data_IF_385777011009
#
_entry.id   IF_385777011009
#
_cell.length_a   1.000
_cell.length_b   1.000
_cell.length_c   1.000
_cell.angle_alpha   90.00
_cell.angle_beta   90.00
_cell.angle_gamma   90.00
#
_symmetry.space_group_name_H-M   'P 1'
#
loop_
_entity.id
_entity.type
_entity.pdbx_description
1 polymer ?
#
# COMPACT_ATOMS: atom_id res chain seq x y z
N UNK A 1 -26.76 -0.86 -13.02
CA UNK A 1 -24.80 -0.72 -13.03
C UNK A 1 -24.93 0.63 -11.23
N UNK A 2 -24.74 -0.27 -10.07
CA UNK A 2 -24.72 0.18 -9.01
C UNK A 2 -23.06 1.18 -8.27
N UNK A 3 -22.94 2.04 -8.85
CA UNK A 3 -22.00 2.35 -9.20
C UNK A 3 -21.40 3.72 -7.70
N UNK A 4 -19.96 4.03 -7.57
CA UNK A 4 -19.47 3.93 -5.93
C UNK A 4 -20.69 5.56 -5.09
N UNK A 5 -21.50 5.92 -6.40
CA UNK A 5 -22.41 7.25 -5.82
C UNK A 5 -24.01 6.80 -5.20
N UNK A 6 -24.17 6.18 -5.25
CA UNK A 6 -25.07 5.38 -4.26
C UNK A 6 -24.76 4.29 -3.32
N UNK A 7 -25.69 4.40 -2.11
CA UNK A 7 -25.23 3.18 -1.09
C UNK A 7 -25.91 2.08 -1.47
N UNK A 8 -24.93 1.10 -1.66
CA UNK A 8 -25.65 -0.29 -2.30
C UNK A 8 -26.96 -1.14 -1.51
N UNK A 9 -26.83 -0.32 -0.01
CA UNK A 9 -28.00 -1.31 1.02
C UNK A 9 -29.13 -0.49 0.72
N UNK A 10 -29.13 1.03 0.41
CA UNK A 10 -30.55 1.70 0.69
C UNK A 10 -30.79 2.84 -0.65
N UNK A 11 -29.44 2.47 -1.71
CA UNK A 11 -29.71 3.13 -2.89
C UNK A 11 -29.33 4.64 -2.50
N UNK A 12 -29.67 5.25 -1.25
CA UNK A 12 -28.95 6.82 -0.83
C UNK A 12 -28.03 7.33 -1.71
N UNK A 13 -28.46 8.46 -2.48
CA UNK A 13 -26.91 8.97 -3.66
C UNK A 13 -26.10 9.88 -2.39
N UNK A 14 -24.99 10.14 -2.98
CA UNK A 14 -23.92 11.22 -2.31
C UNK A 14 -23.66 11.85 -3.75
N UNK A 15 -23.41 13.71 -3.39
CA UNK A 15 -23.37 14.65 -3.93
C UNK A 15 -22.51 14.64 -5.31
N UNK A 16 -21.63 13.87 -5.19
CA UNK A 16 -20.35 13.47 -5.94
C UNK A 16 -21.29 13.00 -7.44
N UNK A 17 -22.18 12.52 -7.60
CA UNK A 17 -22.67 11.98 -8.85
C UNK A 17 -21.99 12.94 -10.19
N UNK A 18 -22.92 14.15 -10.16
CA UNK A 18 -23.12 15.08 -11.41
C UNK A 18 -21.66 16.20 -10.93
N UNK A 19 -21.29 16.19 -10.13
CA UNK A 19 -19.63 16.89 -10.05
C UNK A 19 -18.66 16.20 -11.06
N UNK A 20 -18.65 15.07 -10.78
CA UNK A 20 -17.54 13.81 -11.54
C UNK A 20 -18.22 13.58 -12.68
N UNK A 21 -19.88 13.90 -13.24
CA UNK A 21 -19.96 13.47 -14.72
C UNK A 21 -19.53 14.62 -15.67
N UNK A 22 -19.40 15.88 -14.81
CA UNK A 22 -19.32 17.17 -15.11
C UNK A 22 -17.65 17.22 -15.54
N UNK A 23 -16.58 16.03 -14.60
CA UNK A 23 -15.12 16.25 -15.30
C UNK A 23 -14.63 16.06 -16.45
N UNK A 24 -13.86 17.33 -16.87
CA UNK A 24 -13.29 17.10 -17.99
C UNK A 24 -12.27 16.32 -17.96
N UNK A 25 -12.03 15.32 -18.29
CA UNK A 25 -11.06 14.20 -18.69
C UNK A 25 -10.16 14.33 -19.51
N UNK A 26 -9.87 15.21 -20.41
CA UNK A 26 -9.04 15.87 -21.38
C UNK A 26 -7.87 15.21 -21.40
N UNK A 27 -7.05 14.92 -20.25
CA UNK A 27 -5.72 14.06 -20.77
C UNK A 27 -5.46 12.63 -20.20
N UNK A 28 -4.16 12.53 -20.40
CA UNK A 28 -3.81 10.50 -19.92
C UNK A 28 -3.78 10.77 -18.47
N UNK A 29 -3.38 11.98 -17.88
CA UNK A 29 -2.61 11.84 -16.51
C UNK A 29 -4.70 12.03 -15.70
N UNK A 30 -5.21 13.14 -16.25
CA UNK A 30 -6.96 13.04 -15.71
C UNK A 30 -7.30 11.40 -15.43
N UNK A 31 -7.56 11.30 -16.36
CA UNK A 31 -8.32 9.52 -16.60
C UNK A 31 -7.65 9.03 -15.63
N UNK A 32 -5.87 8.82 -15.54
CA UNK A 32 -5.69 8.15 -14.93
C UNK A 32 -5.81 8.23 -13.77
N UNK A 33 -5.81 9.52 -12.88
CA UNK A 33 -6.00 10.05 -12.00
C UNK A 33 -7.36 9.85 -11.16
N UNK A 34 -8.66 9.99 -11.86
CA UNK A 34 -9.84 9.87 -12.22
C UNK A 34 -9.95 8.03 -12.00
N UNK A 35 -9.39 7.53 -12.55
CA UNK A 35 -9.20 5.91 -13.00
C UNK A 35 -8.73 5.39 -11.32
N UNK A 36 -7.70 6.58 -10.60
CA UNK A 36 -7.10 5.79 -9.68
C UNK A 36 -8.13 6.40 -8.10
N UNK A 37 -8.14 7.60 -8.31
CA UNK A 37 -9.46 7.84 -7.78
C UNK A 37 -11.01 7.27 -7.35
N UNK A 38 -11.63 7.20 -8.29
CA UNK A 38 -12.73 6.68 -8.71
C UNK A 38 -13.07 4.80 -8.77
N UNK A 39 -11.80 4.39 -9.34
CA UNK A 39 -11.78 2.82 -9.51
C UNK A 39 -11.46 2.30 -8.02
N UNK A 40 -11.31 2.69 -6.97
CA UNK A 40 -11.18 2.33 -5.84
C UNK A 40 -12.59 1.61 -5.00
N UNK A 41 -13.22 2.56 -5.57
CA UNK A 41 -14.84 1.81 -5.36
C UNK A 41 -16.08 1.22 -6.15
N UNK A 42 -14.70 0.06 -7.00
CA UNK A 42 -15.63 -0.70 -7.80
C UNK A 42 -15.42 -1.91 -7.00
N UNK A 43 -16.97 -1.51 -6.05
CA UNK A 43 -17.62 -2.96 -6.04
C UNK A 43 -18.20 -3.64 -6.83
N UNK A 44 -17.53 -4.36 -7.72
CA UNK A 44 -18.22 -5.22 -8.86
C UNK A 44 -18.57 -6.41 -8.67
N UNK A 45 -20.19 -6.15 -7.87
CA UNK A 45 -21.23 -6.97 -8.44
C UNK A 45 -20.99 -8.01 -9.09
N UNK A 46 -19.95 -9.61 -8.94
CA UNK A 46 -19.78 -10.40 -10.09
C UNK A 46 -20.75 -10.50 -10.28
N UNK A 47 -20.71 -10.65 -12.32
CA UNK A 47 -21.90 -10.71 -12.94
C UNK A 47 -22.91 -12.12 -12.32
N UNK A 48 -22.30 -12.97 -12.09
CA UNK A 48 -22.91 -14.60 -11.29
C UNK A 48 -23.84 -13.85 -10.92
N UNK A 49 -23.88 -12.53 -9.39
CA UNK A 49 -24.65 -12.43 -8.31
C UNK A 49 -25.80 -11.30 -9.00
N UNK A 50 -25.79 -10.70 -10.06
CA UNK A 50 -26.28 -10.21 -10.80
C UNK A 50 -27.49 -10.43 -11.16
N UNK A 51 -27.62 -11.92 -11.71
CA UNK A 51 -28.44 -12.46 -12.37
C UNK A 51 -29.00 -13.77 -12.04
N UNK A 52 -27.86 -14.44 -10.73
CA UNK A 52 -28.62 -15.74 -10.44
C UNK A 52 -28.45 -16.07 -8.90
N UNK A 53 -28.11 -15.00 -8.26
CA UNK A 53 -27.78 -14.83 -6.96
C UNK A 53 -29.05 -13.24 -5.53
N UNK A 54 -30.45 -13.85 -6.03
CA UNK A 54 -30.46 -12.59 -5.22
C UNK A 54 -30.18 -12.20 -3.65
N UNK A 55 -29.22 -11.33 -3.83
CA UNK A 55 -28.44 -10.85 -2.34
C UNK A 55 -29.61 -9.70 -2.04
N UNK A 56 -30.03 -10.50 -0.82
CA UNK A 56 -31.22 -9.46 0.11
C UNK A 56 -30.51 -8.64 0.47
N UNK A 57 -29.35 -8.21 1.18
CA UNK A 57 -28.73 -7.11 2.01
C UNK A 57 -26.95 -7.53 1.48
N UNK A 58 -26.73 -6.12 1.38
CA UNK A 58 -25.48 -5.54 0.97
C UNK A 58 -24.42 -5.16 2.49
N UNK A 59 -24.16 -6.04 3.38
CA UNK A 59 -23.35 -5.70 4.47
C UNK A 59 -22.34 -5.01 4.10
N UNK A 60 -21.46 -3.86 4.51
CA UNK A 60 -20.30 -3.64 4.43
C UNK A 60 -19.17 -3.87 5.83
N UNK A 61 -17.84 -3.95 5.35
CA UNK A 61 -17.05 -4.70 6.07
C UNK A 61 -16.52 -3.65 7.14
N UNK A 62 -16.73 -3.79 8.59
CA UNK A 62 -16.77 -3.14 9.70
C UNK A 62 -15.37 -2.34 10.10
N UNK A 63 -14.50 -3.56 9.67
CA UNK A 63 -12.88 -2.93 9.57
C UNK A 63 -12.55 -1.89 8.62
N UNK A 64 -12.41 -2.04 7.19
CA UNK A 64 -12.55 -1.43 6.62
C UNK A 64 -13.32 0.26 6.37
N UNK A 65 -14.84 0.03 6.65
CA UNK A 65 -15.61 1.07 7.17
C UNK A 65 -14.90 2.21 8.29
N UNK A 66 -14.73 1.96 9.15
CA UNK A 66 -14.01 2.94 10.22
C UNK A 66 -12.52 2.94 9.78
N UNK A 67 -11.66 2.11 9.45
CA UNK A 67 -10.19 2.79 8.81
C UNK A 67 -10.47 3.60 8.04
N UNK A 68 -11.70 3.60 6.93
CA UNK A 68 -11.80 5.03 5.79
C UNK A 68 -12.14 5.78 6.03
N UNK A 69 -12.46 6.34 7.48
CA UNK A 69 -12.99 7.24 8.26
C UNK A 69 -11.93 7.65 9.08
N UNK A 70 -11.09 6.73 9.98
CA UNK A 70 -9.94 6.97 9.89
C UNK A 70 -8.75 7.67 9.16
N UNK A 71 -8.84 7.20 7.85
CA UNK A 71 -8.01 7.77 6.57
C UNK A 71 -8.87 9.39 6.49
N UNK A 72 -9.95 9.53 6.19
CA UNK A 72 -10.45 10.57 5.69
C UNK A 72 -9.64 11.42 6.55
N UNK A 73 -10.18 11.20 8.12
CA UNK A 73 -9.85 12.59 9.26
C UNK A 73 -8.58 12.55 9.42
N UNK A 74 -7.23 11.49 9.03
CA UNK A 74 -5.78 12.14 8.57
C UNK A 74 -4.99 12.82 7.78
N UNK A 75 -6.51 12.63 6.40
CA UNK A 75 -5.96 13.15 5.30
C UNK A 75 -6.28 14.44 5.13
N UNK A 76 -7.87 14.41 5.45
CA UNK A 76 -8.65 16.02 5.12
C UNK A 76 -8.35 16.90 5.95
N UNK A 77 -7.91 15.97 7.21
CA UNK A 77 -7.77 16.65 8.40
C UNK A 77 -5.89 17.15 9.20
N UNK A 78 -5.03 16.27 9.21
CA UNK A 78 -3.54 16.31 9.26
C UNK A 78 -3.22 16.65 7.65
N UNK A 79 -2.78 15.67 6.62
CA UNK A 79 -2.14 15.73 5.74
C UNK A 79 -2.41 16.93 4.99
N UNK A 80 -3.40 17.88 4.74
CA UNK A 80 -3.56 18.44 3.73
C UNK A 80 -3.30 19.92 4.02
N UNK A 81 -3.14 19.93 5.25
CA UNK A 81 -2.69 20.86 6.18
C UNK A 81 -0.54 21.38 6.32
N UNK A 82 0.02 20.73 5.98
CA UNK A 82 1.24 20.29 5.76
C UNK A 82 1.53 21.14 4.47
N UNK A 83 2.58 22.30 4.94
CA UNK A 83 2.82 23.31 3.86
C UNK A 83 4.63 23.26 3.67
N UNK A 84 5.45 22.36 4.60
CA UNK A 84 6.61 22.20 4.12
C UNK A 84 7.39 20.50 4.81
N UNK A 85 8.20 20.39 4.17
CA UNK A 85 9.45 19.24 4.08
C UNK A 85 9.37 18.98 5.47
N UNK A 86 10.04 19.70 6.28
CA UNK A 86 10.05 19.91 7.53
C UNK A 86 8.65 19.34 8.71
N UNK A 87 7.35 19.52 8.27
CA UNK A 87 6.43 18.93 8.65
C UNK A 87 5.99 17.59 8.12
N UNK A 88 6.66 17.22 6.96
CA UNK A 88 6.43 15.92 6.41
C UNK A 88 7.02 15.03 7.59
N UNK A 89 8.68 15.50 7.57
CA UNK A 89 9.64 14.77 8.25
C UNK A 89 8.65 14.54 9.35
N UNK A 90 8.27 15.51 10.27
CA UNK A 90 7.82 16.08 11.77
C UNK A 90 6.69 14.98 11.88
N UNK A 91 5.78 14.76 10.94
CA UNK A 91 4.69 13.97 11.34
C UNK A 91 5.20 12.59 11.16
N UNK A 92 6.57 12.02 9.51
CA UNK A 92 6.65 11.07 9.90
C UNK A 92 7.54 9.99 10.96
N UNK A 93 8.12 11.14 11.30
CA UNK A 93 8.98 10.67 13.03
C UNK A 93 7.95 10.42 13.98
N UNK A 94 6.44 11.15 14.21
CA UNK A 94 5.95 11.24 15.15
C UNK A 94 5.29 9.26 14.93
N UNK A 95 4.75 9.53 13.66
CA UNK A 95 4.17 8.45 13.02
C UNK A 95 4.99 6.89 13.41
N UNK A 96 6.46 7.10 13.29
CA UNK A 96 7.43 5.90 13.20
C UNK A 96 7.38 5.61 14.89
N UNK A 97 7.53 6.90 15.57
CA UNK A 97 7.83 6.51 16.80
C UNK A 97 6.53 6.19 18.07
N UNK A 98 5.40 6.65 17.76
CA UNK A 98 4.16 6.24 18.39
C UNK A 98 3.46 5.49 18.30
N UNK A 99 3.67 5.21 16.70
CA UNK A 99 2.49 4.77 15.51
C UNK A 99 3.03 3.13 15.50
N UNK A 100 4.17 3.49 14.94
CA UNK A 100 5.37 2.20 14.22
C UNK A 100 4.82 2.44 13.04
N UNK A 101 3.88 3.05 12.31
CA UNK A 101 3.43 3.54 10.92
C UNK A 101 4.45 4.20 9.63
N UNK A 102 4.37 3.44 8.86
CA UNK A 102 5.29 4.22 7.75
C UNK A 102 4.31 4.17 6.42
N UNK A 103 4.02 5.88 6.44
CA UNK A 103 3.50 6.13 5.15
C UNK A 103 4.71 6.57 4.42
N UNK A 104 3.37 6.04 2.77
CA UNK A 104 4.00 6.53 1.64
C UNK A 104 4.68 8.13 1.63
N UNK A 105 5.50 8.31 1.31
CA UNK A 105 6.19 9.78 0.10
C UNK A 105 5.95 9.62 -1.02
N UNK A 106 5.30 10.80 -1.75
CA UNK A 106 5.09 10.66 -3.26
C UNK A 106 6.08 12.57 -3.41
N UNK A 107 7.49 11.97 -3.82
CA UNK A 107 8.44 13.21 -3.90
C UNK A 107 7.52 14.68 -4.96
N UNK A 108 7.44 15.71 -4.80
CA UNK A 108 7.22 16.50 -5.24
C UNK A 108 7.75 16.00 -6.84
N UNK A 109 7.34 16.54 -7.87
CA UNK A 109 7.81 16.38 -8.96
C UNK A 109 8.57 17.65 -9.55
N UNK A 110 8.59 19.06 -9.05
CA UNK A 110 9.48 19.93 -8.60
C UNK A 110 10.36 20.11 -7.58
N UNK A 111 11.35 20.78 -8.07
CA UNK A 111 12.45 21.08 -6.83
C UNK A 111 11.82 22.05 -5.66
N UNK A 112 10.73 22.69 -6.35
CA UNK A 112 10.14 24.13 -5.10
C UNK A 112 8.91 23.11 -4.51
N UNK A 113 8.60 21.53 -4.73
CA UNK A 113 7.09 21.58 -4.16
C UNK A 113 7.16 20.66 -2.97
N UNK A 114 6.19 20.79 -2.08
CA UNK A 114 5.96 20.04 -0.30
C UNK A 114 5.61 18.53 -0.90
N UNK A 115 6.49 17.40 -0.38
CA UNK A 115 6.45 16.12 -0.81
C UNK A 115 5.03 15.61 -0.27
N UNK A 116 4.26 14.66 -0.86
CA UNK A 116 2.65 14.60 -0.51
C UNK A 116 3.06 13.40 0.25
N UNK A 117 2.44 13.33 1.51
CA UNK A 117 1.87 12.41 2.12
C UNK A 117 0.48 11.56 1.67
N UNK A 118 0.73 10.08 1.19
CA UNK A 118 -0.77 9.28 1.23
C UNK A 118 -0.94 8.61 2.77
N UNK A 119 -1.57 8.88 2.96
CA UNK A 119 -2.33 8.24 4.26
C UNK A 119 -2.62 6.56 4.01
N UNK A 120 -1.82 5.76 3.83
CA UNK A 120 -1.73 4.15 3.64
C UNK A 120 -1.71 3.30 5.18
N UNK A 121 -2.79 3.83 5.72
CA UNK A 121 -2.53 3.22 7.41
C UNK A 121 -3.20 1.86 7.26
N UNK A 122 -3.05 0.92 7.63
CA UNK A 122 -3.92 -0.53 8.08
C UNK A 122 -4.34 -0.60 9.44
N UNK A 123 -5.28 -1.19 9.20
CA UNK A 123 -5.94 -1.51 10.38
C UNK A 123 -5.17 -1.54 12.21
N UNK A 124 -4.16 -2.53 11.80
CA UNK A 124 -3.44 -2.07 13.36
C UNK A 124 -2.72 -1.02 13.71
N UNK A 125 -2.12 -0.21 12.60
CA UNK A 125 -1.21 1.02 12.95
C UNK A 125 -2.93 2.10 13.00
N UNK A 126 -3.93 2.23 12.58
CA UNK A 126 -5.30 2.80 12.81
C UNK A 126 -5.61 3.08 14.28
N UNK A 127 -5.70 1.62 14.83
CA UNK A 127 -5.83 1.22 16.25
C UNK A 127 -4.79 1.95 17.18
N UNK A 128 -3.86 1.69 16.77
CA UNK A 128 -3.04 2.97 17.55
C UNK A 128 -2.54 4.66 17.24
N UNK A 129 -3.09 4.96 15.86
CA UNK A 129 -3.36 6.27 15.62
C UNK A 129 -4.56 6.70 16.50
N UNK A 130 -5.94 6.25 16.91
CA UNK A 130 -6.93 6.73 17.54
C UNK A 130 -6.47 6.60 18.98
N UNK A 131 -5.68 6.41 19.68
CA UNK A 131 -5.25 6.34 21.11
C UNK A 131 -4.61 7.48 21.08
N UNK A 132 -5.12 8.20 22.31
CA UNK A 132 -5.26 9.82 22.43
C UNK A 132 -3.85 9.99 22.67
N UNK A 133 -2.69 9.26 22.95
CA UNK A 133 -1.49 9.70 23.03
C UNK A 133 -0.68 10.34 21.62
N UNK A 134 -0.94 9.47 20.63
CA UNK A 134 -0.65 9.45 19.24
C UNK A 134 -1.39 10.14 18.40
N UNK A 135 -2.59 10.13 18.39
CA UNK A 135 -3.33 11.51 17.97
C UNK A 135 -2.68 13.04 18.34
N UNK A 136 -2.49 13.06 19.35
CA UNK A 136 -2.17 14.31 20.15
C UNK A 136 -0.76 14.42 19.74
N UNK A 137 0.25 13.87 19.91
CA UNK A 137 1.55 14.17 19.06
C UNK A 137 1.29 14.35 17.59
N UNK A 138 0.63 13.79 16.53
CA UNK A 138 0.34 13.91 15.59
C UNK A 138 -0.43 15.58 15.46
N UNK A 139 -1.82 15.64 16.13
CA UNK A 139 -1.70 17.07 16.34
C UNK A 139 -1.26 18.17 15.89
N UNK A 140 -0.15 18.24 17.26
CA UNK A 140 0.66 19.03 17.52
C UNK A 140 1.65 19.40 16.73
N UNK A 141 2.13 18.54 15.66
CA UNK A 141 3.27 18.27 14.37
C UNK A 141 2.71 19.13 13.57
N UNK A 142 1.47 18.78 12.80
CA UNK A 142 0.90 19.52 11.59
C UNK A 142 0.43 20.51 12.14
N UNK A 143 -0.34 20.81 13.27
CA UNK A 143 -1.11 22.13 13.40
C UNK A 143 0.09 23.16 14.20
N UNK A 144 0.60 23.90 13.14
CA UNK A 144 0.98 25.28 13.44
C UNK A 144 -0.01 26.29 13.51
N UNK A 145 -1.24 26.10 13.38
CA UNK A 145 -2.87 27.35 13.56
C UNK A 145 -2.85 27.02 15.13
N UNK A 146 -3.79 27.99 15.28
CA UNK A 146 -4.36 28.16 16.88
C UNK A 146 -4.92 27.13 17.34
N UNK A 147 -5.01 27.37 18.90
CA UNK A 147 -5.91 26.36 19.90
C UNK A 147 -6.98 26.19 19.22
N UNK A 148 -8.11 26.62 18.29
CA UNK A 148 -9.26 26.85 18.61
C UNK A 148 -9.56 25.65 16.88
N UNK A 149 -8.88 25.24 16.03
CA UNK A 149 -8.55 24.35 15.18
C UNK A 149 -8.01 23.05 15.69
N UNK A 150 -7.45 22.51 16.66
CA UNK A 150 -7.05 21.49 17.56
C UNK A 150 -7.77 21.10 18.07
N UNK A 151 -8.66 21.74 19.07
CA UNK A 151 -10.00 21.26 19.27
C UNK A 151 -10.80 21.03 18.73
N UNK A 152 -11.26 21.40 17.56
CA UNK A 152 -11.88 20.08 16.75
C UNK A 152 -11.69 19.22 16.51
N UNK A 153 -10.34 18.82 15.70
CA UNK A 153 -9.61 17.61 15.60
C UNK A 153 -9.64 16.99 16.70
N UNK A 154 -9.43 16.88 17.64
CA UNK A 154 -9.28 16.68 19.24
C UNK A 154 -10.67 15.70 19.24
N UNK A 155 -11.80 16.67 18.87
CA UNK A 155 -13.10 16.02 19.53
C UNK A 155 -13.51 15.30 18.33
N UNK A 156 -12.84 15.53 17.25
CA UNK A 156 -12.88 14.11 15.89
C UNK A 156 -12.84 12.74 16.46
N UNK A 157 -10.97 12.66 16.69
CA UNK A 157 -10.68 11.58 16.95
C UNK A 157 -10.94 10.65 18.16
N UNK A 158 -11.39 11.67 18.95
CA UNK A 158 -12.03 11.12 20.73
C UNK A 158 -13.41 10.41 20.14
N UNK A 159 -14.32 11.03 19.17
CA UNK A 159 -15.03 10.45 18.57
C UNK A 159 -15.33 8.96 17.52
N UNK A 160 -14.04 9.33 16.25
CA UNK A 160 -13.66 8.32 15.82
C UNK A 160 -12.93 6.86 16.94
N UNK A 161 -12.40 7.22 17.76
CA UNK A 161 -12.40 6.12 18.91
C UNK A 161 -13.41 5.55 19.56
N UNK A 162 -14.10 6.45 20.10
CA UNK A 162 -15.58 6.00 20.74
C UNK A 162 -16.38 4.62 19.66
N UNK A 163 -16.63 5.75 18.11
CA UNK A 163 -17.13 4.55 17.56
C UNK A 163 -16.55 3.60 17.13
N UNK A 164 -14.81 3.51 17.27
CA UNK A 164 -14.12 2.22 16.73
C UNK A 164 -14.31 1.42 18.04
N UNK A 165 -14.56 1.70 18.93
CA UNK A 165 -14.87 0.61 20.51
C UNK A 165 -16.30 0.48 20.44
N UNK A 166 -16.95 1.03 19.64
CA UNK A 166 -18.25 1.00 19.87
C UNK A 166 -18.94 -0.24 18.48
N UNK A 167 -18.30 -0.01 17.56
CA UNK A 167 -18.85 -0.72 16.49
C UNK A 167 -17.87 -2.52 16.78
N UNK A 168 -16.62 -2.24 17.53
CA UNK A 168 -15.38 -3.49 17.43
C UNK A 168 -15.82 -4.13 18.51
N UNK A 169 -16.38 -3.87 19.81
CA UNK A 169 -16.58 -4.36 20.88
C UNK A 169 -18.29 -5.33 20.50
N UNK A 170 -17.97 -6.71 21.31
CA UNK A 170 -18.70 -7.32 21.19
C UNK A 170 -20.16 -7.94 21.68
N UNK A 171 -21.48 -7.64 21.40
CA UNK A 171 -22.47 -7.60 22.27
C UNK A 171 -22.08 -8.89 23.08
N UNK A 172 -22.71 -8.85 24.56
CA UNK A 172 -22.16 -9.17 25.22
C UNK A 172 -23.55 -10.91 25.23
N UNK A 173 -24.40 -10.62 24.84
CA UNK A 173 -25.90 -11.89 24.74
C UNK A 173 -26.46 -11.26 23.45
N UNK A 174 -26.99 -12.40 22.63
CA UNK A 174 -28.20 -11.65 22.02
C UNK A 174 -29.29 -11.06 22.34
N UNK A 175 -30.03 -11.33 23.30
CA UNK A 175 -31.17 -10.62 24.26
C UNK A 175 -31.29 -8.92 22.74
N UNK A 176 -32.66 -8.97 22.77
CA UNK A 176 -33.41 -7.86 22.30
C UNK A 176 -32.91 -6.40 22.87
N UNK A 177 -32.64 -6.18 24.27
CA UNK A 177 -32.22 -5.16 24.76
C UNK A 177 -31.27 -4.97 24.85
N UNK A 178 -30.27 -5.74 24.72
CA UNK A 178 -28.59 -5.91 24.38
C UNK A 178 -28.55 -4.95 22.87
N UNK A 179 -29.21 -5.78 21.85
CA UNK A 179 -29.20 -5.58 20.87
C UNK A 179 -29.37 -4.10 20.54
N UNK A 180 -30.54 -3.24 21.38
CA UNK A 180 -30.93 -1.87 21.07
C UNK A 180 -30.25 -0.85 22.04
N UNK A 181 -29.63 -1.49 23.04
CA UNK A 181 -27.99 -0.43 24.12
C UNK A 181 -27.27 -0.37 22.73
N UNK A 182 -26.76 -1.06 22.23
CA UNK A 182 -25.76 -1.39 21.47
C UNK A 182 -26.37 -0.32 20.12
N UNK A 183 -27.26 -0.50 19.54
CA UNK A 183 -27.91 0.45 18.54
C UNK A 183 -27.77 2.02 18.89
N UNK A 184 -28.16 2.31 19.93
CA UNK A 184 -28.32 3.72 20.89
C UNK A 184 -26.61 3.87 20.54
N UNK A 185 -26.08 3.27 20.85
CA UNK A 185 -24.44 3.90 21.56
C UNK A 185 -23.99 4.27 19.92
N UNK A 186 -24.29 2.86 19.17
CA UNK A 186 -23.56 3.38 18.08
C UNK A 186 -24.00 4.58 16.93
N UNK A 187 -25.26 4.47 16.84
CA UNK A 187 -26.18 5.89 16.49
C UNK A 187 -25.83 7.28 16.92
N UNK A 188 -25.67 7.36 18.18
CA UNK A 188 -25.14 8.26 18.84
C UNK A 188 -23.46 8.52 18.34
N UNK A 189 -22.75 7.93 18.97
CA UNK A 189 -21.22 7.61 18.43
C UNK A 189 -20.87 8.19 16.95
N UNK A 190 -21.68 7.80 16.41
CA UNK A 190 -21.47 7.94 14.57
C UNK A 190 -21.91 9.25 14.35
N UNK A 191 -22.86 9.84 15.11
CA UNK A 191 -23.53 10.85 14.84
C UNK A 191 -22.55 11.98 15.34
N UNK A 192 -21.59 11.78 16.39
CA UNK A 192 -21.30 12.82 17.17
C UNK A 192 -19.50 12.74 16.48
N UNK A 193 -19.08 11.62 16.12
CA UNK A 193 -18.18 11.55 15.31
C UNK A 193 -18.22 12.64 13.83
N UNK A 194 -19.53 12.16 13.16
CA UNK A 194 -19.78 13.32 11.75
C UNK A 194 -20.04 14.33 11.97
N UNK A 195 -20.68 14.74 12.94
CA UNK A 195 -20.31 16.52 13.70
C UNK A 195 -19.45 16.87 13.76
N UNK A 196 -18.38 16.20 14.75
CA UNK A 196 -17.49 16.16 14.66
C UNK A 196 -15.98 16.55 13.61
N UNK A 197 -16.38 15.79 12.55
CA UNK A 197 -15.74 15.59 11.16
C UNK A 197 -15.70 16.53 10.53
N UNK A 198 -16.93 17.13 10.65
CA UNK A 198 -17.79 17.69 9.42
C UNK A 198 -17.30 19.34 10.02
N UNK A 199 -17.03 19.50 11.60
CA UNK A 199 -16.36 20.77 12.12
C UNK A 199 -14.86 20.85 11.91
N UNK A 200 -14.10 19.73 12.13
CA UNK A 200 -12.76 19.59 11.94
C UNK A 200 -12.50 19.86 10.61
N UNK A 201 -13.12 19.92 9.35
CA UNK A 201 -12.86 19.22 8.40
C UNK A 201 -13.57 20.63 7.47
N UNK A 202 -14.34 21.43 8.16
CA UNK A 202 -15.17 22.54 7.31
C UNK A 202 -15.79 21.38 5.70
N UNK A 203 -16.30 20.19 6.47
CA UNK A 203 -16.75 19.73 4.52
C UNK A 203 -18.23 19.72 5.79
N UNK A 204 -19.37 19.59 4.27
CA UNK A 204 -20.57 19.90 4.71
C UNK A 204 -21.01 18.38 4.31
N UNK A 205 -20.81 17.43 3.88
CA UNK A 205 -20.99 16.38 2.81
C UNK A 205 -20.63 15.18 4.33
N UNK A 206 -21.22 14.38 3.89
CA UNK A 206 -21.06 12.91 4.72
C UNK A 206 -21.21 11.99 3.89
N UNK A 207 -19.77 11.47 3.54
CA UNK A 207 -19.04 10.71 2.57
C UNK A 207 -19.78 8.85 2.93
N UNK A 208 -19.79 8.02 2.13
CA UNK A 208 -20.44 6.45 1.95
C UNK A 208 -20.09 6.15 3.16
N UNK A 209 -18.83 6.03 3.41
CA UNK A 209 -18.78 4.83 5.06
C UNK A 209 -19.18 5.75 6.44
N UNK A 210 -19.66 7.12 6.44
CA UNK A 210 -19.93 7.75 7.32
C UNK A 210 -21.68 7.61 7.45
N UNK A 211 -22.10 7.65 6.08
CA UNK A 211 -23.56 7.08 6.21
C UNK A 211 -23.73 5.68 6.21
N UNK A 212 -22.98 4.79 6.21
CA UNK A 212 -22.80 3.30 6.10
C UNK A 212 -23.04 3.07 8.02
N UNK A 213 -21.70 3.75 8.85
CA UNK A 213 -22.05 3.87 10.20
C UNK A 213 -23.19 4.44 10.84
N UNK A 214 -23.88 5.44 10.37
CA UNK A 214 -24.59 6.06 11.48
C UNK A 214 -26.12 5.55 10.62
N UNK A 215 -26.72 5.22 9.24
CA UNK A 215 -27.66 4.55 9.07
C UNK A 215 -27.65 2.90 9.20
N UNK A 216 -26.64 2.42 8.52
CA UNK A 216 -26.49 0.82 8.77
C UNK A 216 -26.17 0.32 9.19
N UNK A 217 -24.86 0.55 10.37
CA UNK A 217 -24.40 -0.38 11.70
C UNK A 217 -25.74 -0.28 12.38
N UNK A 218 -26.32 0.67 13.27
CA UNK A 218 -27.42 0.49 14.02
C UNK A 218 -28.70 -0.98 13.27
N UNK A 219 -29.11 -0.82 11.99
CA UNK A 219 -30.26 -1.17 11.53
C UNK A 219 -29.66 -2.85 11.37
N UNK A 220 -28.20 -2.85 10.98
CA UNK A 220 -27.57 -4.66 11.08
C UNK A 220 -27.63 -5.15 12.01
N UNK A 221 -27.21 -4.34 13.07
CA UNK A 221 -27.15 -4.87 14.78
C UNK A 221 -28.53 -5.48 15.06
N UNK A 222 -29.83 -4.71 14.73
CA UNK A 222 -31.27 -5.37 15.06
C UNK A 222 -31.39 -6.86 13.92
N UNK A 223 -31.06 -6.36 13.05
CA UNK A 223 -30.75 -7.55 12.33
C UNK A 223 -30.10 -8.57 12.22
N UNK A 224 -28.92 -8.48 12.32
CA UNK A 224 -27.90 -9.62 12.30
C UNK A 224 -27.50 -9.66 13.42
N UNK A 225 -27.35 -9.40 14.55
CA UNK A 225 -26.50 -9.26 15.62
C UNK A 225 -25.33 -8.15 15.95
N UNK A 226 -24.12 -8.66 15.79
CA UNK A 226 -22.93 -8.36 16.64
C UNK A 226 -22.22 -7.89 14.76
N UNK A 227 -21.99 -6.51 14.49
CA UNK A 227 -22.00 -5.81 13.79
C UNK A 227 -20.04 -6.03 13.10
N UNK A 228 -19.34 -6.44 14.33
CA UNK A 228 -18.04 -7.14 14.50
C UNK A 228 -17.96 -8.60 13.71
N UNK A 229 -18.98 -8.85 13.30
CA UNK A 229 -18.95 -10.08 13.03
C UNK A 229 -18.35 -10.62 11.29
N UNK A 230 -18.67 -9.07 10.78
CA UNK A 230 -18.68 -8.83 9.56
C UNK A 230 -17.35 -7.95 9.06
N UNK A 231 -16.48 -8.50 10.20
CA UNK A 231 -14.91 -7.55 9.69
C UNK A 231 -14.00 -8.81 9.36
N UNK A 232 -13.51 -8.06 8.30
CA UNK A 232 -12.81 -9.08 7.28
C UNK A 232 -11.48 -9.85 7.67
N UNK A 233 -11.18 -9.07 8.56
CA UNK A 233 -10.00 -9.09 9.38
C UNK A 233 -9.47 -10.54 9.51
N UNK A 234 -10.70 -11.79 9.42
CA UNK A 234 -10.02 -12.94 9.36
C UNK A 234 -9.75 -13.66 7.94
N UNK A 235 -10.31 -13.07 6.65
CA UNK A 235 -10.62 -13.42 5.83
C UNK A 235 -8.85 -12.66 5.33
N UNK A 236 -8.22 -11.52 5.65
CA UNK A 236 -7.70 -11.17 5.29
C UNK A 236 -5.83 -11.66 6.23
N UNK A 237 -5.94 -12.42 7.32
CA UNK A 237 -4.98 -12.91 7.81
C UNK A 237 -4.92 -14.25 7.12
N UNK A 238 -5.55 -15.16 6.49
CA UNK A 238 -5.51 -16.35 6.17
C UNK A 238 -5.45 -15.61 4.46
N UNK A 239 -5.42 -14.64 3.90
CA UNK A 239 -4.67 -14.27 2.73
C UNK A 239 -3.63 -13.53 2.73
N UNK A 240 -3.25 -12.61 3.68
CA UNK A 240 -1.42 -12.93 4.04
C UNK A 240 -0.94 -14.45 4.65
N UNK A 241 -1.95 -15.21 5.00
CA UNK A 241 -0.33 -16.57 5.82
C UNK A 241 -0.46 -17.47 3.82
N UNK A 242 -1.70 -17.63 3.63
CA UNK A 242 -2.08 -18.02 1.60
C UNK A 242 -0.61 -17.23 1.00
N UNK A 243 -0.51 -15.76 0.92
CA UNK A 243 0.69 -15.40 0.31
C UNK A 243 2.37 -16.08 0.67
N UNK A 244 2.59 -16.15 2.36
CA UNK A 244 3.47 -16.64 3.40
C UNK A 244 3.29 -17.96 2.34
N UNK A 245 2.79 -18.70 2.28
CA UNK A 245 2.29 -20.32 2.00
C UNK A 245 2.61 -20.29 0.84
N UNK A 246 1.97 -19.82 -0.02
CA UNK A 246 2.98 -19.81 -1.45
C UNK A 246 4.27 -19.34 -1.31
N UNK A 247 4.88 -18.41 -1.05
CA UNK A 247 6.34 -18.31 -1.12
C UNK A 247 7.19 -19.29 -0.14
N UNK A 248 7.10 -20.06 0.65
CA UNK A 248 7.58 -20.84 1.55
C UNK A 248 7.50 -22.63 0.70
N UNK A 249 6.00 -22.86 0.68
CA UNK A 249 5.55 -24.14 -0.18
C UNK A 249 5.27 -24.29 -1.59
N UNK A 250 5.22 -23.62 -2.24
CA UNK A 250 4.99 -23.94 -3.73
C UNK A 250 6.27 -23.50 -3.75
N UNK A 251 7.09 -23.38 -3.86
CA UNK A 251 8.94 -23.10 -4.11
C UNK A 251 9.39 -23.85 -3.77
N UNK A 252 9.21 -25.16 -2.98
CA UNK A 252 9.22 -26.47 -2.67
C UNK A 252 8.83 -27.71 -3.51
N UNK A 253 8.11 -27.37 -3.93
CA UNK A 253 7.51 -28.12 -4.88
C UNK A 253 8.00 -28.12 -6.18
N UNK A 254 8.57 -27.01 -6.80
CA UNK A 254 9.64 -26.70 -7.87
C UNK A 254 10.85 -26.60 -7.65
N UNK A 255 11.23 -27.61 -6.32
CA UNK A 255 12.80 -27.66 -6.01
C UNK A 255 13.22 -29.50 -6.69
N UNK A 256 11.99 -29.90 -7.21
CA UNK A 256 12.08 -30.84 -7.76
C UNK A 256 13.21 -30.90 -9.36
N UNK A 257 12.86 -29.67 -9.88
CA UNK A 257 13.79 -29.20 -11.06
C UNK A 257 15.38 -27.83 -10.64
N UNK A 258 15.62 -27.51 -9.57
CA UNK A 258 16.72 -26.64 -8.50
C UNK A 258 17.42 -27.32 -9.03
N UNK A 259 18.20 -28.52 -8.58
CA UNK A 259 19.58 -29.50 -8.73
C UNK A 259 20.11 -28.88 -10.17
N UNK A 260 19.24 -28.49 -11.15
CA UNK A 260 19.87 -28.81 -13.04
C UNK A 260 20.89 -27.46 -13.07
N UNK A 261 20.14 -25.95 -12.70
CA UNK A 261 20.54 -24.74 -12.37
C UNK A 261 21.64 -24.65 -11.54
N UNK A 262 22.02 -25.35 -10.50
CA UNK A 262 23.52 -24.99 -10.04
C UNK A 262 24.28 -26.17 -10.80
N UNK A 263 24.27 -27.54 -11.44
CA UNK A 263 25.18 -27.95 -11.90
C UNK A 263 25.67 -27.52 -13.51
N UNK A 264 24.22 -26.80 -14.13
CA UNK A 264 24.79 -26.16 -15.50
C UNK A 264 25.23 -25.12 -15.35
N UNK A 265 25.33 -24.08 -13.95
CA UNK A 265 26.02 -22.91 -13.77
C UNK A 265 27.35 -22.96 -13.64
N UNK A 266 27.29 -24.71 -12.64
CA UNK A 266 28.67 -24.99 -12.09
C UNK A 266 29.64 -25.33 -13.46
N UNK A 267 29.27 -26.38 -14.46
CA UNK A 267 29.63 -26.86 -15.68
C UNK A 267 29.81 -26.02 -16.83
N UNK A 268 29.04 -24.67 -16.46
CA UNK A 268 29.48 -23.44 -17.59
C UNK A 268 30.49 -22.56 -16.95
N UNK A 269 30.50 -22.49 -15.72
CA UNK A 269 32.15 -21.78 -15.05
C UNK A 269 33.37 -22.78 -15.26
N UNK A 270 32.71 -24.20 -15.18
CA UNK A 270 33.95 -24.37 -15.40
C UNK A 270 34.38 -25.08 -16.93
N UNK A 271 33.58 -25.04 -17.69
CA UNK A 271 33.65 -24.51 -19.33
C UNK A 271 34.26 -23.61 -19.42
N UNK A 272 33.86 -22.29 -18.66
CA UNK A 272 34.97 -21.31 -19.31
C UNK A 272 35.92 -20.84 -18.58
N UNK A 273 36.48 -21.79 -17.25
CA UNK A 273 37.21 -21.73 -16.70
C UNK A 273 38.43 -22.57 -18.11
N UNK A 274 38.12 -23.66 -18.15
CA UNK A 274 38.89 -24.10 -18.84
C UNK A 274 39.14 -23.55 -20.27
N UNK A 275 38.39 -22.90 -21.04
CA UNK A 275 38.68 -21.98 -22.20
C UNK A 275 39.60 -20.80 -21.85
N UNK A 276 39.69 -20.83 -20.55
CA UNK A 276 40.84 -19.62 -20.67
C UNK A 276 41.76 -20.27 -20.27
N UNK A 277 42.29 -21.69 -19.11
CA UNK A 277 43.57 -22.04 -19.40
C UNK A 277 44.06 -22.71 -20.67
N UNK A 278 43.31 -22.38 -21.36
CA UNK A 278 43.79 -23.27 -22.99
C UNK A 278 43.79 -22.46 -23.59
N UNK A 279 43.55 -21.09 -23.43
CA UNK A 279 44.33 -19.83 -24.44
C UNK A 279 45.25 -19.08 -23.99
N UNK A 280 45.70 -19.66 -22.47
CA UNK A 280 47.35 -19.11 -21.42
C UNK A 280 48.03 -20.26 -22.09
N UNK A 281 47.65 -21.29 -22.05
CA UNK A 281 48.36 -22.16 -22.80
C UNK A 281 48.93 -22.47 -24.35
N UNK A 282 48.28 -21.76 -25.23
CA UNK A 282 48.35 -21.37 -26.47
C UNK A 282 49.01 -20.23 -26.44
N UNK A 283 48.95 -19.15 -25.33
CA UNK A 283 49.75 -17.70 -25.83
C UNK A 283 51.26 -18.19 -25.47
N UNK A 284 51.87 -19.33 -24.27
CA UNK A 284 52.45 -19.94 -24.03
C UNK A 284 53.57 -20.55 -24.69
N UNK A 285 52.49 -21.59 -26.05
CA UNK A 285 53.44 -21.74 -26.47
C UNK A 285 53.81 -21.16 -28.06
N UNK A 286 52.84 -20.64 -28.22
CA UNK A 286 53.79 -19.08 -29.03
C UNK A 286 54.95 -18.46 -28.69
N UNK A 287 54.73 -18.03 -27.48
CA UNK A 287 55.89 -17.10 -27.12
C UNK A 287 56.99 -18.01 -27.01
N UNK A 288 57.25 -19.43 -26.54
CA UNK A 288 58.21 -20.06 -26.82
C UNK A 288 58.78 -20.33 -27.94
N UNK A 289 57.59 -20.51 -29.08
CA UNK A 289 57.66 -20.84 -30.26
C UNK A 289 58.51 -19.53 -31.24
N UNK A 290 58.31 -17.88 -30.49
CA UNK A 290 58.53 -17.38 -31.09
C UNK A 290 60.10 -16.81 -30.53
N UNK A 291 60.31 -17.12 -29.24
CA UNK A 291 61.75 -17.39 -28.88
C UNK A 291 62.68 -18.17 -29.49
N UNK A 292 62.03 -19.54 -29.28
CA UNK A 292 62.71 -20.57 -30.30
C UNK A 292 63.73 -19.81 -31.72
N UNK A 293 62.37 -19.24 -32.23
CA UNK A 293 62.49 -18.82 -33.74
C UNK A 293 64.37 -17.88 -33.55
N UNK A 294 64.01 -16.79 -32.35
CA UNK A 294 65.32 -15.79 -32.33
C UNK A 294 66.29 -16.33 -32.48
N UNK A 295 66.50 -17.40 -31.40
CA UNK A 295 67.92 -18.56 -31.14
C UNK A 295 68.38 -19.29 -32.47
N UNK A 296 66.71 -19.50 -33.36
CA UNK A 296 67.33 -20.44 -34.69
C UNK A 296 67.95 -19.54 -36.08
N UNK A 297 67.87 -18.08 -35.88
CA UNK A 297 67.87 -17.19 -37.16
C UNK A 297 69.60 -17.35 -36.92
N UNK A 298 69.93 -17.87 -38.28
CA UNK A 298 71.28 -18.37 -38.03
C UNK A 298 72.46 -16.92 -38.26
N UNK A 299 73.13 -16.95 -37.90
CA UNK A 299 74.45 -16.02 -37.62
C UNK A 299 74.88 -15.98 -39.27
N UNK A 300 73.65 -15.14 -40.09
CA UNK A 300 73.92 -15.20 -42.07
C UNK A 300 75.05 -14.10 -41.88
N UNK A 301 76.09 -13.75 -41.29
CA UNK A 301 77.54 -12.77 -41.82
C UNK A 301 78.60 -13.43 -41.35
N UNK A 302 78.39 -14.84 -40.97
CA UNK A 302 79.92 -15.51 -40.62
C UNK A 302 79.83 -16.57 -41.32
N UNK A 303 80.15 -16.36 -43.12
CA UNK A 303 81.10 -17.56 -43.69
C UNK A 303 81.61 -16.56 -44.96
N UNK A 304 83.36 -16.36 -44.70
CA UNK A 304 84.17 -16.35 -45.52
C UNK A 304 84.07 -17.18 -46.80
N UNK A 305 84.02 -16.80 -48.20
CA UNK A 305 84.53 -17.27 -49.04
C UNK A 305 85.56 -16.17 -49.71
N UNK A 306 86.62 -15.79 -49.83
CA UNK A 306 87.72 -16.82 -49.99
C UNK A 306 87.27 -16.74 -51.51
N UNK A 307 88.09 -16.16 -52.41
CA UNK A 307 88.41 -15.42 -53.94
C UNK A 307 88.63 -17.24 -54.37
N UNK A 308 88.99 -17.03 -56.09
CA UNK A 308 90.16 -16.95 -56.48
C UNK A 308 90.06 -15.88 -57.65
N UNK A 309 91.34 -15.89 -57.92
CA UNK A 309 91.71 -14.89 -58.82
C UNK A 309 91.42 -15.47 -60.47
N UNK A 310 91.12 -14.54 -61.05
CA UNK A 310 91.83 -14.52 -62.63
C UNK A 310 92.15 -13.69 -63.45
N UNK A 311 93.48 -12.78 -63.55
CA UNK A 311 94.07 -11.50 -64.34
C UNK A 311 93.87 -10.05 -64.13
#
# INVERSE_FOLDING_TARGET
MLFPWTCPDCGQPFEDEKAMEDEELTTKSAQTTHATQHKGHRHHVAVLYKDFIPISHHVADTLHTILNLGRQLLQEGAIVRIKTNEQVQAVMDVLRKYVGCFMRVEKASNKQGVDILKANVIGREMKKLVEPTAAECLLLTVMNEGEEDLKYFRVAWTALRLLWHGVTTPIPNHLEETRRAKVADIKRQARDYIVAFANAVSAQQVGLYAHVAYEHFPRWVMLFGDVSDFSCEGPESLHSSRKKDSKTLTNKRKQGAGNQNSRTAQSMKLLVARKKIDKTKQRRRKSEYEEKKKFRAPRASERKKEEPSHQ
#
